data_IF_134714027510
#
_entry.id   IF_134714027510
#
_cell.length_a   1.000
_cell.length_b   1.000
_cell.length_c   1.000
_cell.angle_alpha   90.00
_cell.angle_beta   90.00
_cell.angle_gamma   90.00
#
_symmetry.space_group_name_H-M   'P 1'
#
loop_
_entity.id
_entity.type
_entity.pdbx_description
1 polymer ?
#
# COMPACT_ATOMS: atom_id res chain seq x y z
N UNK A 1 83.63 24.35 20.01
CA UNK A 1 83.49 23.67 18.91
C UNK A 1 84.05 22.12 20.17
N UNK A 2 82.82 21.05 20.36
CA UNK A 2 83.38 19.90 21.35
C UNK A 2 83.97 19.21 20.80
N UNK A 3 85.34 18.58 20.57
CA UNK A 3 85.62 17.10 19.94
C UNK A 3 85.77 16.33 21.03
N UNK A 4 84.26 15.30 20.00
CA UNK A 4 84.49 14.18 20.60
C UNK A 4 85.27 13.25 20.71
N UNK A 5 86.03 12.63 21.47
CA UNK A 5 87.35 11.86 21.56
C UNK A 5 86.44 10.27 21.62
N UNK A 6 86.21 9.32 20.82
CA UNK A 6 86.41 8.10 21.10
C UNK A 6 86.73 7.10 19.89
N UNK A 7 87.39 6.15 20.64
CA UNK A 7 88.55 5.36 19.32
C UNK A 7 87.98 4.79 18.25
N UNK A 8 86.54 4.18 19.12
CA UNK A 8 85.71 3.55 17.36
C UNK A 8 84.21 4.68 16.91
N UNK A 9 84.39 5.86 17.19
CA UNK A 9 83.30 7.08 16.90
C UNK A 9 83.14 7.36 15.62
N UNK A 10 83.37 6.11 14.43
CA UNK A 10 82.73 6.04 13.23
C UNK A 10 81.18 6.35 13.31
N UNK A 11 80.90 7.94 12.72
CA UNK A 11 80.37 8.21 11.97
C UNK A 11 80.82 8.14 10.71
N UNK A 12 80.78 7.17 9.37
CA UNK A 12 81.15 7.11 8.77
C UNK A 12 81.11 8.63 7.74
N UNK A 13 82.40 9.18 7.19
CA UNK A 13 82.76 10.55 6.86
C UNK A 13 81.78 11.81 7.34
N UNK A 14 82.24 12.07 8.39
CA UNK A 14 83.26 13.34 8.91
C UNK A 14 81.36 14.39 8.70
N UNK A 15 80.64 13.63 10.04
CA UNK A 15 79.21 14.36 9.78
C UNK A 15 79.55 15.31 11.23
N UNK A 16 79.61 16.65 10.52
CA UNK A 16 79.33 17.86 11.07
C UNK A 16 78.80 18.30 11.66
N UNK A 17 77.67 18.08 13.29
CA UNK A 17 76.83 18.40 13.51
C UNK A 17 76.98 20.05 13.64
N UNK A 18 75.91 20.79 12.17
CA UNK A 18 75.54 22.38 12.65
C UNK A 18 74.68 22.67 13.66
N UNK A 19 74.66 23.76 14.35
CA UNK A 19 74.00 24.22 15.12
C UNK A 19 71.96 24.29 14.44
N UNK A 20 72.55 24.66 12.84
CA UNK A 20 71.43 24.63 11.94
C UNK A 20 70.53 23.01 11.78
N UNK A 21 71.50 22.37 11.34
CA UNK A 21 70.91 20.95 11.80
C UNK A 21 69.93 20.69 13.20
N UNK A 22 70.55 21.01 14.41
CA UNK A 22 70.38 20.12 15.39
C UNK A 22 68.53 21.36 15.54
N UNK A 23 68.77 22.49 14.92
CA UNK A 23 67.69 23.42 15.39
C UNK A 23 66.37 22.44 14.77
N UNK A 24 66.69 22.16 13.21
CA UNK A 24 65.90 21.65 12.31
C UNK A 24 65.79 20.45 12.37
N UNK A 25 65.71 19.65 13.17
CA UNK A 25 65.91 18.47 14.18
C UNK A 25 64.66 18.73 15.39
N UNK A 26 64.89 19.74 16.07
CA UNK A 26 63.94 20.77 17.21
C UNK A 26 62.69 20.82 16.80
N UNK A 27 63.30 21.58 15.74
CA UNK A 27 61.39 22.45 15.23
C UNK A 27 60.95 21.46 14.66
N UNK A 28 60.97 20.49 14.04
CA UNK A 28 60.19 19.24 12.97
C UNK A 28 59.28 18.84 14.55
N UNK A 29 59.60 18.09 15.86
CA UNK A 29 58.47 18.06 16.87
C UNK A 29 57.84 19.21 17.52
N UNK A 30 58.26 20.41 17.38
CA UNK A 30 57.95 21.52 17.97
C UNK A 30 56.84 22.02 16.80
N UNK A 31 57.03 21.49 15.22
CA UNK A 31 55.77 22.32 14.59
C UNK A 31 54.61 21.61 15.27
N UNK A 32 54.58 20.10 15.14
CA UNK A 32 53.33 19.14 15.49
C UNK A 32 52.96 19.69 16.79
N UNK A 33 53.57 20.16 17.61
CA UNK A 33 52.64 20.73 19.11
C UNK A 33 52.12 21.89 18.80
N UNK A 34 52.99 22.70 17.85
CA UNK A 34 52.26 24.09 17.54
C UNK A 34 51.02 24.33 16.84
N UNK A 35 50.97 23.28 15.86
CA UNK A 35 50.01 22.88 14.82
C UNK A 35 48.81 22.45 15.79
N UNK A 36 48.84 21.67 16.40
CA UNK A 36 47.04 21.68 17.44
C UNK A 36 46.96 22.34 18.18
N UNK A 37 47.56 23.88 18.10
CA UNK A 37 47.48 25.03 18.46
C UNK A 37 48.23 25.03 20.19
N UNK A 38 49.13 24.13 20.33
CA UNK A 38 49.70 23.64 21.49
C UNK A 38 50.84 25.15 22.06
N UNK A 39 51.00 25.99 23.21
CA UNK A 39 52.15 26.52 22.81
C UNK A 39 53.39 25.72 23.60
N UNK A 40 54.74 25.96 23.28
CA UNK A 40 56.14 25.12 23.32
C UNK A 40 56.24 25.29 24.57
N UNK A 41 56.12 24.33 25.81
CA UNK A 41 56.76 24.54 27.11
C UNK A 41 57.85 23.58 27.67
N UNK A 42 59.36 23.97 27.65
CA UNK A 42 60.63 22.94 27.91
C UNK A 42 60.04 22.68 29.01
N UNK A 43 58.95 22.83 30.35
CA UNK A 43 58.73 22.01 31.15
C UNK A 43 57.67 20.69 31.36
N UNK A 44 57.66 20.51 29.77
CA UNK A 44 56.83 19.41 29.57
C UNK A 44 57.04 18.45 28.87
N UNK A 45 57.54 17.08 29.45
CA UNK A 45 58.18 15.93 28.46
C UNK A 45 56.87 15.29 27.95
N UNK A 46 55.67 15.52 27.82
CA UNK A 46 54.52 14.91 27.31
C UNK A 46 53.81 15.88 26.02
N UNK A 47 54.11 16.82 25.95
CA UNK A 47 53.86 17.77 24.86
C UNK A 47 53.50 16.97 23.57
N UNK A 48 54.61 16.24 22.85
CA UNK A 48 54.54 15.86 21.63
C UNK A 48 53.50 14.45 21.94
N UNK A 49 53.16 13.94 22.66
CA UNK A 49 52.44 12.55 22.55
C UNK A 49 50.86 13.74 22.79
N UNK A 50 50.51 14.88 24.02
CA UNK A 50 49.12 15.39 23.71
C UNK A 50 48.91 16.07 22.54
N UNK A 51 49.89 16.38 21.85
CA UNK A 51 49.75 16.79 20.68
C UNK A 51 48.95 15.78 19.41
N UNK A 52 50.06 14.43 19.51
CA UNK A 52 49.69 13.40 18.62
C UNK A 52 48.07 13.01 19.09
N UNK A 53 47.95 12.79 20.60
CA UNK A 53 46.80 12.23 20.75
C UNK A 53 45.58 13.35 20.54
N UNK A 54 45.44 14.80 20.49
CA UNK A 54 45.29 15.06 19.92
C UNK A 54 44.28 15.43 18.64
N UNK A 55 45.62 15.52 17.39
CA UNK A 55 45.47 15.28 16.21
C UNK A 55 44.59 13.84 15.75
N UNK A 56 44.98 12.47 16.49
CA UNK A 56 44.30 11.60 16.25
C UNK A 56 42.53 11.44 16.52
N UNK A 57 41.84 12.32 17.84
CA UNK A 57 40.82 12.48 17.96
C UNK A 57 40.14 13.97 17.53
N UNK A 58 40.71 14.25 17.29
CA UNK A 58 40.33 15.72 16.41
C UNK A 58 40.38 15.67 14.51
N UNK A 59 39.93 14.91 14.36
CA UNK A 59 39.94 14.74 12.22
C UNK A 59 39.62 15.89 11.68
N UNK A 60 40.19 16.29 10.66
CA UNK A 60 40.01 17.75 10.30
C UNK A 60 38.20 17.45 9.32
N UNK A 61 37.34 18.46 9.18
CA UNK A 61 36.11 18.71 8.71
C UNK A 61 36.31 19.90 7.71
N UNK A 62 36.58 18.98 6.44
CA UNK A 62 36.55 19.58 5.07
C UNK A 62 35.45 20.18 4.76
N UNK A 63 35.30 21.74 4.20
CA UNK A 63 34.13 22.33 3.43
C UNK A 63 33.97 21.68 2.09
N UNK A 64 32.36 21.26 2.29
CA UNK A 64 32.02 21.02 0.52
C UNK A 64 31.91 22.34 -0.56
N UNK A 65 32.59 22.21 -1.63
CA UNK A 65 32.80 23.05 -2.50
C UNK A 65 32.05 22.40 -4.05
N UNK A 66 31.67 21.43 -3.77
CA UNK A 66 31.28 20.59 -5.15
C UNK A 66 29.63 21.87 -5.53
N UNK A 67 29.30 22.64 -4.84
CA UNK A 67 28.69 23.84 -5.34
C UNK A 67 26.95 23.26 -5.67
N UNK A 68 26.74 22.00 -5.88
CA UNK A 68 25.30 21.87 -5.93
C UNK A 68 24.90 20.59 -5.30
N UNK A 69 23.62 20.35 -4.89
CA UNK A 69 22.70 19.34 -4.52
C UNK A 69 23.66 17.38 -5.64
N UNK A 70 23.84 16.71 -4.94
CA UNK A 70 24.08 15.75 -5.59
C UNK A 70 25.51 15.44 -5.98
N UNK A 71 26.02 16.42 -6.16
CA UNK A 71 27.67 16.87 -6.46
C UNK A 71 28.63 17.49 -5.38
N UNK A 72 29.47 16.54 -4.90
CA UNK A 72 30.25 16.77 -3.61
C UNK A 72 32.27 16.82 -3.68
N UNK A 73 32.44 17.82 -3.31
CA UNK A 73 34.01 17.98 -3.54
C UNK A 73 34.66 18.45 -2.20
N UNK A 74 35.77 18.11 -2.08
CA UNK A 74 36.50 18.99 -0.97
C UNK A 74 37.86 19.01 -1.19
N UNK A 75 38.73 19.98 -0.49
CA UNK A 75 40.29 20.52 -0.52
C UNK A 75 40.81 20.02 0.41
N UNK A 76 41.34 19.08 0.41
CA UNK A 76 42.62 18.42 1.64
C UNK A 76 44.11 18.99 1.27
N UNK A 77 44.39 19.11 2.50
CA UNK A 77 45.73 19.22 3.11
C UNK A 77 46.83 18.69 3.77
N UNK A 78 47.66 18.18 3.06
CA UNK A 78 48.17 17.98 1.72
C UNK A 78 46.75 17.21 0.56
N UNK A 79 46.62 17.79 -0.30
CA UNK A 79 45.79 17.18 -1.60
C UNK A 79 45.64 15.60 -1.29
N UNK A 80 44.82 14.87 -1.70
CA UNK A 80 44.81 13.38 -2.41
C UNK A 80 45.27 13.30 -3.74
N UNK A 81 46.54 12.60 -3.83
CA UNK A 81 46.37 12.37 -5.86
C UNK A 81 46.06 10.29 -5.74
N UNK A 82 46.05 10.23 -7.14
CA UNK A 82 45.75 8.56 -7.43
C UNK A 82 45.90 8.01 -6.68
N UNK A 83 47.12 8.11 -6.46
CA UNK A 83 48.40 7.38 -5.81
C UNK A 83 48.39 7.08 -3.88
N UNK A 84 47.74 8.18 -3.21
CA UNK A 84 47.13 8.23 -2.14
C UNK A 84 45.81 7.93 -1.70
N UNK A 85 44.74 7.77 -2.56
CA UNK A 85 43.73 7.57 -3.00
C UNK A 85 43.40 6.12 -2.83
N UNK A 86 43.95 5.51 -0.96
CA UNK A 86 43.53 3.83 -1.05
C UNK A 86 42.62 3.32 -0.15
N UNK A 87 41.89 2.68 -0.12
CA UNK A 87 40.63 1.48 0.12
C UNK A 87 41.05 2.06 1.72
N UNK A 88 40.00 2.50 2.60
CA UNK A 88 39.77 2.92 3.77
C UNK A 88 39.82 3.94 4.43
N UNK A 89 40.39 4.97 3.67
CA UNK A 89 40.59 6.33 3.71
C UNK A 89 39.49 7.28 4.29
N UNK A 90 39.16 7.40 4.83
CA UNK A 90 37.93 8.23 5.61
C UNK A 90 38.52 9.93 5.16
N UNK A 91 36.98 10.44 4.75
CA UNK A 91 37.16 11.96 5.05
C UNK A 91 35.52 12.66 5.78
N UNK A 92 35.89 13.51 6.84
CA UNK A 92 34.40 14.02 6.94
C UNK A 92 34.75 15.21 6.20
N UNK A 93 33.16 16.07 5.69
CA UNK A 93 32.90 16.74 4.91
C UNK A 93 31.87 17.59 5.73
N UNK A 94 31.73 19.27 5.49
CA UNK A 94 30.47 19.71 5.77
C UNK A 94 29.86 19.67 4.38
N UNK A 95 28.75 19.54 4.76
CA UNK A 95 27.86 19.48 3.20
C UNK A 95 27.17 20.94 2.93
N UNK A 96 27.04 20.99 2.34
CA UNK A 96 26.60 22.28 1.97
C UNK A 96 25.39 22.38 0.75
N UNK A 97 24.93 21.22 0.43
CA UNK A 97 23.39 20.91 -0.64
C UNK A 97 23.08 19.57 -0.07
N UNK A 98 21.58 19.42 1.07
CA UNK A 98 21.05 18.43 0.77
C UNK A 98 21.03 17.37 -0.37
N UNK A 99 21.27 16.23 -0.58
CA UNK A 99 20.82 15.70 -1.81
C UNK A 99 19.79 14.84 -1.92
N UNK A 100 19.31 15.01 -3.10
CA UNK A 100 17.76 14.68 -3.52
C UNK A 100 18.03 12.83 -4.65
N UNK A 101 19.10 12.61 -4.29
CA UNK A 101 18.88 10.93 -4.83
C UNK A 101 20.75 10.92 -5.11
N UNK A 102 20.81 9.95 -6.22
CA UNK A 102 22.18 9.48 -6.30
C UNK A 102 23.28 10.32 -6.42
N UNK A 103 24.15 10.23 -5.72
CA UNK A 103 25.41 11.42 -5.33
C UNK A 103 26.90 11.41 -5.79
N UNK A 104 27.71 11.91 -5.95
CA UNK A 104 29.41 11.97 -6.08
C UNK A 104 29.82 12.43 -5.50
N UNK A 105 31.25 11.95 -5.28
CA UNK A 105 32.40 12.85 -4.74
C UNK A 105 33.53 12.94 -4.86
N UNK A 106 34.31 14.11 -5.16
CA UNK A 106 35.38 14.22 -5.84
C UNK A 106 36.56 14.98 -5.35
N UNK A 107 37.06 14.65 -4.02
CA UNK A 107 38.53 15.45 -3.79
C UNK A 107 39.32 16.05 -4.40
N UNK A 108 40.01 16.91 -4.17
CA UNK A 108 41.30 17.36 -4.69
C UNK A 108 41.33 17.46 -6.35
N UNK A 109 39.74 17.47 -7.20
CA UNK A 109 39.74 17.58 -8.82
C UNK A 109 40.46 15.95 -9.53
N UNK A 110 40.04 14.93 -7.94
CA UNK A 110 39.83 13.53 -9.12
C UNK A 110 38.44 13.23 -9.34
N UNK A 111 38.67 12.39 -10.37
CA UNK A 111 37.26 11.56 -10.62
C UNK A 111 36.40 11.48 -10.01
N UNK A 112 35.33 12.44 -10.15
CA UNK A 112 34.09 11.56 -9.15
C UNK A 112 33.67 10.02 -9.24
N UNK A 113 33.73 9.84 -7.67
CA UNK A 113 32.88 8.38 -7.58
C UNK A 113 31.65 8.39 -6.71
N UNK A 114 30.64 7.41 -6.90
CA UNK A 114 29.60 7.32 -6.06
C UNK A 114 29.58 7.28 -4.66
N UNK A 115 28.83 8.24 -4.49
CA UNK A 115 28.40 7.75 -3.16
C UNK A 115 27.19 7.01 -2.81
N UNK A 116 27.55 5.74 -1.79
CA UNK A 116 26.52 5.27 -1.51
C UNK A 116 26.46 5.09 -0.12
N UNK A 117 25.19 4.43 0.49
CA UNK A 117 24.92 4.19 1.92
C UNK A 117 25.86 2.83 2.31
N UNK A 118 25.32 2.80 3.86
CA UNK A 118 25.85 1.62 4.59
C UNK A 118 25.05 0.21 3.62
N UNK A 119 24.31 0.43 3.24
CA UNK A 119 23.72 -1.14 2.42
C UNK A 119 24.13 -0.77 0.82
N UNK A 120 25.16 -0.30 0.68
CA UNK A 120 25.64 -0.08 -0.67
C UNK A 120 24.86 0.08 -1.64
N UNK A 121 23.92 0.49 -1.48
CA UNK A 121 23.16 1.32 -2.21
C UNK A 121 23.26 2.89 -2.29
N UNK A 122 23.19 3.49 -3.95
CA UNK A 122 23.30 4.79 -4.06
C UNK A 122 21.93 5.62 -3.16
N UNK A 123 22.73 6.82 -2.69
CA UNK A 123 21.99 7.83 -2.35
C UNK A 123 20.46 7.96 -2.85
N UNK A 124 19.46 7.68 -2.37
CA UNK A 124 17.99 8.22 -2.26
C UNK A 124 17.39 9.45 -2.10
N UNK A 125 17.57 10.87 -1.44
CA UNK A 125 17.57 11.52 -0.94
C UNK A 125 17.83 11.86 0.40
N UNK A 126 17.74 12.72 1.25
CA UNK A 126 17.78 13.22 2.66
C UNK A 126 19.17 12.56 3.20
N UNK A 127 20.09 11.45 2.86
CA UNK A 127 20.99 10.72 3.28
C UNK A 127 22.59 12.13 3.81
N UNK A 128 22.42 12.71 2.98
CA UNK A 128 23.45 13.96 3.19
C UNK A 128 22.59 15.21 3.61
N UNK A 129 22.52 15.88 4.81
CA UNK A 129 21.92 17.29 4.73
C UNK A 129 22.41 18.28 4.66
N UNK A 130 22.31 19.46 4.32
CA UNK A 130 22.88 20.89 4.23
C UNK A 130 23.33 21.17 5.72
N UNK A 131 24.47 21.62 5.92
CA UNK A 131 25.30 21.94 7.44
C UNK A 131 25.90 20.68 7.94
N UNK A 132 25.15 19.49 7.51
CA UNK A 132 25.65 17.90 8.32
C UNK A 132 27.00 17.57 7.99
N UNK A 133 27.30 16.63 8.69
CA UNK A 133 28.82 16.72 8.98
C UNK A 133 28.77 15.04 8.18
N UNK A 134 29.16 14.63 7.18
CA UNK A 134 29.37 13.57 6.49
C UNK A 134 30.62 12.81 6.77
N UNK A 135 30.95 11.32 6.97
CA UNK A 135 31.88 10.83 6.75
C UNK A 135 31.59 9.59 6.13
N UNK A 136 32.70 9.98 4.98
CA UNK A 136 32.96 8.57 4.18
C UNK A 136 33.46 8.36 4.08
N UNK A 137 33.85 6.77 3.55
CA UNK A 137 34.46 5.75 3.92
C UNK A 137 35.55 5.23 1.89
N UNK A 138 36.77 5.49 1.36
CA UNK A 138 36.52 5.21 0.10
C UNK A 138 36.79 3.37 0.47
N UNK A 139 36.58 2.66 -1.09
CA UNK A 139 36.60 1.33 -0.82
C UNK A 139 36.53 0.99 -2.63
N UNK A 140 37.39 0.10 -3.29
CA UNK A 140 37.55 -0.55 -4.12
C UNK A 140 36.49 -1.90 -4.32
N UNK A 141 35.77 -2.45 -3.48
CA UNK A 141 35.52 -3.43 -3.00
C UNK A 141 34.69 -3.30 -4.58
N UNK A 142 34.37 -5.10 -5.15
CA UNK A 142 33.88 -5.19 -6.43
C UNK A 142 32.29 -5.36 -6.26
N UNK A 143 32.08 -5.21 -4.38
CA UNK A 143 30.44 -5.55 -4.77
C UNK A 143 29.99 -3.96 -5.23
N UNK A 144 30.95 -2.91 -5.21
CA UNK A 144 30.49 -1.63 -5.16
C UNK A 144 31.17 -0.75 -6.64
N UNK A 145 30.66 -0.12 -7.64
CA UNK A 145 30.78 0.02 -8.71
C UNK A 145 31.66 -0.65 -9.06
N UNK A 146 31.30 -1.56 -9.39
CA UNK A 146 32.29 -2.67 -10.20
C UNK A 146 33.82 -2.50 -9.70
N UNK A 147 34.18 -2.21 -8.59
CA UNK A 147 35.97 -1.88 -7.76
C UNK A 147 36.60 -0.70 -8.60
N UNK A 148 35.91 -0.04 -8.92
CA UNK A 148 36.32 1.68 -9.18
C UNK A 148 36.19 2.29 -8.31
N UNK A 149 36.38 1.89 -7.40
CA UNK A 149 36.22 2.94 -6.10
C UNK A 149 34.91 3.68 -5.78
N UNK A 150 34.25 3.70 -4.62
CA UNK A 150 33.18 4.35 -4.22
C UNK A 150 33.41 4.71 -2.94
N UNK A 151 32.12 5.81 -2.66
CA UNK A 151 32.42 6.27 -0.95
C UNK A 151 31.21 5.95 -0.18
N UNK A 152 31.48 5.31 0.71
CA UNK A 152 30.52 4.70 0.99
C UNK A 152 30.25 6.03 2.44
N UNK A 153 29.06 6.53 2.30
CA UNK A 153 28.30 7.32 3.92
C UNK A 153 28.35 6.49 5.12
N UNK A 154 29.09 6.78 6.12
CA UNK A 154 29.36 6.18 7.46
C UNK A 154 28.09 6.66 8.07
N UNK A 155 27.78 8.02 7.56
CA UNK A 155 26.64 8.80 8.87
C UNK A 155 26.90 10.61 8.23
N UNK A 156 26.20 10.98 7.80
CA UNK A 156 25.91 12.54 8.33
C UNK A 156 24.63 12.84 9.14
N UNK A 157 25.31 13.84 10.17
CA UNK A 157 24.55 14.40 11.31
C UNK A 157 22.97 14.67 10.32
N UNK A 158 22.38 14.26 10.97
CA UNK A 158 21.16 14.91 10.54
C UNK A 158 20.16 14.10 9.14
N UNK A 159 20.95 12.96 8.81
CA UNK A 159 21.02 12.64 7.55
C UNK A 159 20.09 11.18 7.63
N UNK A 160 18.85 10.77 6.52
CA UNK A 160 18.18 9.69 6.76
C UNK A 160 18.87 8.39 6.43
N UNK A 161 18.77 7.43 7.17
CA UNK A 161 19.52 6.57 7.41
C UNK A 161 19.11 5.10 6.04
N UNK A 162 19.92 4.78 5.39
CA UNK A 162 19.17 3.83 4.25
C UNK A 162 19.44 2.45 5.03
N UNK A 163 18.44 1.85 4.70
CA UNK A 163 17.97 0.85 5.41
C UNK A 163 17.93 -0.59 4.31
N UNK A 164 18.77 -1.53 3.82
CA UNK A 164 18.54 -2.65 2.95
C UNK A 164 17.08 -3.56 3.25
N UNK A 165 16.17 -4.21 2.68
CA UNK A 165 15.23 -4.82 3.18
C UNK A 165 15.39 -6.10 3.84
N UNK A 166 14.70 -6.06 5.39
CA UNK A 166 14.94 -6.66 6.81
C UNK A 166 14.61 -7.86 6.27
N UNK A 167 15.39 -8.72 6.66
CA UNK A 167 14.78 -10.50 6.42
C UNK A 167 14.90 -11.13 7.36
N UNK A 168 15.18 -10.66 8.61
CA UNK A 168 15.46 -11.40 9.96
C UNK A 168 14.50 -10.59 11.48
N UNK A 169 13.85 -11.59 11.90
CA UNK A 169 12.82 -10.74 13.22
C UNK A 169 12.98 -9.50 13.98
N UNK A 170 15.08 -9.21 13.94
CA UNK A 170 15.46 -8.27 14.51
C UNK A 170 16.40 -7.47 13.64
N UNK A 171 15.55 -7.62 12.39
CA UNK A 171 15.90 -6.09 11.29
C UNK A 171 14.77 -5.01 11.14
N UNK A 172 15.28 -3.84 11.74
CA UNK A 172 14.35 -2.64 10.64
C UNK A 172 13.81 -2.92 9.38
N UNK A 173 12.69 -2.60 9.29
CA UNK A 173 11.97 -3.23 8.01
C UNK A 173 12.04 -1.73 7.24
N UNK A 174 11.93 -1.54 6.03
CA UNK A 174 11.89 -0.52 4.79
C UNK A 174 10.42 0.20 4.69
N UNK A 175 10.33 1.26 4.34
CA UNK A 175 8.79 2.02 4.34
C UNK A 175 7.94 0.98 3.24
N UNK A 176 8.58 0.40 2.18
CA UNK A 176 8.12 -0.50 1.56
C UNK A 176 7.67 -1.53 2.38
N UNK A 177 8.68 -2.30 2.80
CA UNK A 177 7.57 -3.26 3.87
C UNK A 177 6.94 -3.07 4.38
N UNK A 178 6.89 -1.98 5.60
CA UNK A 178 6.02 -1.38 6.28
C UNK A 178 4.61 -1.09 5.62
N UNK A 179 4.31 -0.81 4.74
CA UNK A 179 3.28 -0.44 3.79
C UNK A 179 2.37 -1.45 3.36
N UNK A 180 3.82 -2.50 2.60
CA UNK A 180 3.04 -4.02 2.48
C UNK A 180 2.26 -4.91 3.32
N UNK A 181 2.99 -4.49 4.77
CA UNK A 181 2.48 -4.60 5.91
C UNK A 181 1.66 -4.78 6.69
N UNK A 182 1.35 -3.48 6.68
CA UNK A 182 0.28 -2.34 7.40
C UNK A 182 -1.19 -1.42 6.82
N UNK A 183 -0.49 -1.76 5.35
CA UNK A 183 -1.80 -1.36 4.54
C UNK A 183 -2.96 -1.68 4.85
N UNK A 184 -4.18 -1.53 5.27
CA UNK A 184 -5.22 -2.40 5.79
C UNK A 184 -5.72 -2.97 3.65
N UNK A 185 -5.97 -4.09 3.54
CA UNK A 185 -6.78 -4.51 2.28
C UNK A 185 -7.76 -4.66 2.10
N UNK A 186 -8.33 -3.85 0.47
CA UNK A 186 -9.77 -4.53 0.80
C UNK A 186 -10.10 -4.46 -0.04
N UNK A 187 -10.55 -5.98 -0.64
CA UNK A 187 -11.45 -5.90 -2.29
C UNK A 187 -12.85 -5.91 -2.25
N UNK A 188 -13.41 -5.78 -3.17
CA UNK A 188 -14.64 -5.65 -3.55
C UNK A 188 -15.24 -5.67 -4.99
N UNK A 189 -15.56 -7.48 -4.80
CA UNK A 189 -15.56 -8.58 -5.90
C UNK A 189 -17.28 -8.47 -6.23
N UNK A 190 -17.53 -7.53 -7.73
CA UNK A 190 -19.23 -7.49 -7.90
C UNK A 190 -19.27 -8.56 -9.64
N UNK A 191 -17.93 -9.29 -9.65
CA UNK A 191 -18.16 -10.49 -10.44
C UNK A 191 -17.45 -11.69 -10.26
N UNK A 192 -17.95 -12.29 -10.61
CA UNK A 192 -17.38 -14.13 -9.97
C UNK A 192 -15.86 -13.75 -10.75
N UNK A 193 -14.80 -14.37 -9.48
CA UNK A 193 -13.52 -14.21 -10.18
C UNK A 193 -13.23 -14.50 -8.86
N UNK A 194 -11.53 -14.82 -9.21
CA UNK A 194 -10.40 -15.28 -8.01
C UNK A 194 -10.15 -14.32 -7.37
N UNK A 195 -9.94 -14.65 -5.68
CA UNK A 195 -9.45 -13.54 -4.38
C UNK A 195 -8.17 -14.15 -4.24
N UNK A 196 -7.19 -14.04 -4.55
CA UNK A 196 -5.65 -14.30 -3.97
C UNK A 196 -5.51 -13.51 -2.53
N UNK A 197 -5.74 -14.26 -1.49
CA UNK A 197 -5.11 -13.60 -0.19
C UNK A 197 -3.78 -13.17 -0.29
N UNK A 198 -3.50 -12.15 0.35
CA UNK A 198 -1.95 -11.65 0.14
C UNK A 198 -1.53 -11.19 2.01
N UNK A 199 -2.80 -12.06 2.87
CA UNK A 199 -3.03 -12.05 4.49
C UNK A 199 -3.10 -13.17 4.70
N UNK A 200 -3.05 -13.90 5.71
CA UNK A 200 -3.36 -15.38 6.35
C UNK A 200 -5.32 -14.96 7.03
N UNK A 201 -5.32 -13.84 7.89
CA UNK A 201 -6.06 -13.40 8.48
C UNK A 201 -7.20 -12.18 7.32
N UNK A 202 -8.14 -13.10 7.36
CA UNK A 202 -9.38 -12.30 6.29
C UNK A 202 -10.81 -12.30 7.09
N UNK A 203 -11.64 -10.84 6.46
CA UNK A 203 -12.79 -10.96 7.49
C UNK A 203 -13.41 -10.88 5.87
N UNK A 204 -14.72 -11.81 5.81
CA UNK A 204 -15.59 -11.67 4.45
C UNK A 204 -17.02 -11.19 4.46
N UNK A 205 -16.91 -10.42 4.12
CA UNK A 205 -18.46 -9.71 4.11
C UNK A 205 -19.12 -10.14 2.66
N UNK A 206 -19.77 -10.81 2.98
CA UNK A 206 -21.01 -11.07 1.95
C UNK A 206 -21.82 -10.37 1.82
N UNK A 207 -22.68 -9.25 1.10
CA UNK A 207 -23.70 -8.87 0.76
C UNK A 207 -24.71 -9.54 -0.50
N UNK A 208 -25.11 -9.87 0.23
CA UNK A 208 -26.07 -10.47 -0.67
C UNK A 208 -25.79 -12.08 -1.64
N UNK A 209 -26.39 -12.72 -1.43
CA UNK A 209 -26.79 -13.35 -3.15
C UNK A 209 -27.30 -12.60 -3.69
N UNK A 210 -27.85 -13.04 -5.19
CA UNK A 210 -28.39 -11.97 -6.19
C UNK A 210 -30.03 -12.29 -5.40
N UNK A 211 -30.46 -11.43 -5.23
CA UNK A 211 -32.11 -10.96 -5.00
C UNK A 211 -33.14 -11.14 -6.19
N UNK A 212 -34.49 -11.98 -5.59
CA UNK A 212 -34.79 -12.71 -6.44
C UNK A 212 -35.70 -11.10 -7.29
N UNK A 213 -36.17 -11.47 -8.67
CA UNK A 213 -37.54 -10.80 -9.45
C UNK A 213 -38.81 -11.00 -8.75
N UNK A 214 -39.64 -9.60 -9.02
CA UNK A 214 -40.64 -9.32 -8.92
C UNK A 214 -41.72 -10.75 -9.75
N UNK A 215 -42.82 -10.94 -9.45
CA UNK A 215 -43.96 -11.27 -9.99
C UNK A 215 -44.57 -10.82 -10.98
N UNK A 216 -45.09 -10.75 -12.54
CA UNK A 216 -45.95 -9.91 -13.13
C UNK A 216 -47.33 -9.62 -12.87
N UNK A 217 -48.01 -8.75 -12.81
CA UNK A 217 -49.65 -8.60 -12.80
C UNK A 217 -50.49 -8.77 -13.73
N UNK A 218 -51.65 -9.32 -13.83
CA UNK A 218 -52.90 -9.02 -15.08
C UNK A 218 -53.88 -8.49 -14.23
N UNK A 219 -54.08 -7.19 -15.43
CA UNK A 219 -55.50 -7.01 -15.30
C UNK A 219 -56.39 -7.68 -15.79
N UNK A 220 -57.84 -7.75 -15.59
CA UNK A 220 -58.76 -8.35 -16.03
C UNK A 220 -59.90 -7.31 -15.74
N UNK A 221 -60.86 -7.75 -16.64
CA UNK A 221 -62.19 -7.09 -17.01
C UNK A 221 -63.06 -6.57 -15.91
N UNK A 222 -63.31 -7.47 -14.37
CA UNK A 222 -63.75 -7.70 -13.51
C UNK A 222 -63.16 -7.52 -12.26
N UNK A 223 -61.48 -7.50 -12.20
CA UNK A 223 -60.45 -7.83 -10.98
C UNK A 223 -58.96 -7.33 -11.84
N UNK A 224 -58.34 -6.79 -10.63
CA UNK A 224 -56.68 -6.57 -10.91
C UNK A 224 -55.86 -7.74 -9.68
N UNK A 225 -55.23 -8.08 -10.34
CA UNK A 225 -53.88 -9.59 -9.66
C UNK A 225 -52.52 -8.70 -9.49
N UNK A 226 -52.42 -8.02 -8.91
CA UNK A 226 -50.74 -7.70 -8.88
C UNK A 226 -49.77 -8.54 -8.43
N UNK A 227 -48.35 -8.88 -8.74
CA UNK A 227 -47.49 -9.31 -8.47
C UNK A 227 -46.78 -9.78 -7.09
N UNK A 228 -46.20 -10.91 -6.35
CA UNK A 228 -45.62 -10.31 -5.58
C UNK A 228 -44.18 -9.88 -5.52
N UNK A 229 -43.34 -9.33 -4.47
CA UNK A 229 -42.23 -8.76 -4.84
C UNK A 229 -41.20 -9.86 -4.71
N UNK A 230 -39.74 -9.70 -5.46
CA UNK A 230 -38.48 -10.74 -4.95
C UNK A 230 -38.43 -10.72 -3.28
N UNK A 231 -37.87 -11.82 -2.18
CA UNK A 231 -37.39 -11.69 -2.07
C UNK A 231 -35.24 -11.56 -1.54
N UNK A 232 -34.96 -10.90 -1.09
CA UNK A 232 -33.60 -10.49 -0.88
C UNK A 232 -32.28 -11.33 -0.75
N UNK A 233 -31.54 -11.52 -0.76
CA UNK A 233 -30.45 -12.78 -0.70
C UNK A 233 -29.66 -12.64 0.16
N UNK A 234 -29.32 -13.35 1.01
CA UNK A 234 -28.55 -13.99 1.96
C UNK A 234 -27.44 -13.09 1.97
N UNK A 235 -27.20 -13.01 3.50
CA UNK A 235 -25.92 -12.02 3.91
C UNK A 235 -25.35 -12.64 4.97
N UNK A 236 -24.14 -12.29 4.86
CA UNK A 236 -22.61 -12.72 5.62
C UNK A 236 -22.82 -11.33 6.32
N UNK A 237 -22.46 -10.67 7.34
CA UNK A 237 -21.02 -9.97 8.22
C UNK A 237 -19.92 -10.13 8.55
N UNK A 238 -18.99 -9.42 8.30
CA UNK A 238 -17.57 -9.77 8.97
C UNK A 238 -16.95 -11.28 9.03
N UNK A 239 -17.29 -12.28 8.00
CA UNK A 239 -16.77 -13.70 8.69
C UNK A 239 -15.55 -13.80 8.72
N UNK A 240 -14.72 -14.03 9.86
CA UNK A 240 -13.36 -14.38 9.95
C UNK A 240 -13.03 -15.79 9.00
N UNK A 241 -12.14 -15.42 8.47
CA UNK A 241 -11.54 -16.87 7.97
C UNK A 241 -10.04 -16.73 7.59
N UNK A 242 -9.47 -17.95 8.03
CA UNK A 242 -7.88 -18.03 7.92
C UNK A 242 -7.46 -18.29 6.29
N UNK A 243 -6.87 -17.79 5.41
CA UNK A 243 -6.31 -18.45 3.98
C UNK A 243 -4.71 -18.59 4.07
N UNK A 244 -4.84 -19.22 3.26
CA UNK A 244 -3.37 -19.89 2.72
C UNK A 244 -2.95 -18.61 1.62
N UNK A 245 -1.81 -17.87 2.30
CA UNK A 245 -1.26 -16.51 1.32
C UNK A 245 -0.85 -16.81 -0.07
N UNK A 246 -1.72 -16.45 -1.16
CA UNK A 246 -1.24 -16.61 -2.59
C UNK A 246 -1.56 -17.65 -3.27
N UNK A 247 -2.63 -18.48 -2.46
CA UNK A 247 -3.61 -19.94 -3.28
C UNK A 247 -5.19 -18.96 -3.28
N UNK A 248 -4.87 -18.88 -4.89
CA UNK A 248 -6.47 -18.50 -5.04
C UNK A 248 -7.63 -18.92 -4.54
N UNK A 249 -8.43 -18.04 -3.97
CA UNK A 249 -10.03 -18.63 -3.25
C UNK A 249 -11.07 -18.18 -4.61
N UNK A 250 -11.68 -19.06 -5.19
CA UNK A 250 -12.74 -18.90 -6.01
C UNK A 250 -14.29 -18.44 -5.79
N UNK A 251 -14.51 -16.84 -5.79
CA UNK A 251 -15.70 -16.05 -5.36
C UNK A 251 -16.43 -16.27 -6.82
N UNK A 252 -17.62 -16.60 -6.44
CA UNK A 252 -19.10 -16.58 -6.98
C UNK A 252 -19.95 -15.57 -6.48
N UNK A 253 -19.93 -14.45 -7.08
CA UNK A 253 -21.38 -13.70 -7.50
C UNK A 253 -22.82 -14.04 -7.38
N UNK A 254 -23.69 -13.99 -7.03
CA UNK A 254 -24.86 -14.68 -7.77
C UNK A 254 -25.75 -13.15 -8.12
N UNK A 255 -26.54 -13.95 -9.53
CA UNK A 255 -26.81 -12.65 -10.34
C UNK A 255 -28.49 -12.53 -9.36
N UNK A 256 -29.07 -11.12 -9.69
CA UNK A 256 -30.41 -10.47 -9.37
C UNK A 256 -31.23 -11.59 -10.79
N UNK A 257 -32.04 -12.07 -9.99
CA UNK A 257 -33.45 -12.86 -10.58
C UNK A 257 -34.19 -12.03 -11.39
N UNK A 258 -34.57 -12.52 -12.19
CA UNK A 258 -35.21 -11.82 -13.85
C UNK A 258 -36.88 -11.46 -13.08
N UNK A 259 -37.21 -10.21 -13.08
CA UNK A 259 -38.57 -9.97 -12.76
C UNK A 259 -39.30 -10.53 -14.14
N UNK A 260 -40.60 -11.12 -13.83
CA UNK A 260 -41.24 -11.85 -14.83
C UNK A 260 -41.88 -11.08 -15.75
N UNK A 261 -41.71 -11.57 -16.95
CA UNK A 261 -41.89 -10.81 -18.45
C UNK A 261 -43.91 -10.99 -18.15
N UNK A 262 -44.54 -10.36 -18.41
CA UNK A 262 -46.38 -10.56 -18.70
C UNK A 262 -46.62 -11.55 -19.58
N UNK A 263 -47.47 -12.33 -19.59
CA UNK A 263 -47.64 -13.49 -20.67
C UNK A 263 -48.60 -13.09 -21.50
N UNK A 264 -48.77 -11.73 -22.32
CA UNK A 264 -50.52 -11.72 -22.79
C UNK A 264 -51.32 -12.80 -22.82
N UNK A 265 -52.26 -12.92 -22.80
CA UNK A 265 -54.04 -13.85 -23.08
C UNK A 265 -53.56 -14.99 -22.55
N UNK A 266 -54.57 -15.31 -21.97
CA UNK A 266 -55.22 -16.65 -21.45
C UNK A 266 -54.27 -17.21 -20.33
N UNK A 267 -52.68 -17.02 -20.21
CA UNK A 267 -52.02 -18.38 -19.32
C UNK A 267 -52.83 -18.64 -18.24
N UNK A 268 -52.95 -20.08 -17.73
CA UNK A 268 -53.17 -20.72 -16.84
C UNK A 268 -52.69 -19.92 -15.27
N UNK A 269 -53.71 -19.77 -14.55
CA UNK A 269 -53.00 -19.25 -12.85
C UNK A 269 -52.28 -20.37 -12.28
N UNK A 270 -51.50 -20.31 -11.70
CA UNK A 270 -50.93 -18.55 -11.34
C UNK A 270 -49.88 -18.18 -12.59
N UNK A 271 -50.50 -16.59 -11.86
CA UNK A 271 -49.36 -16.27 -13.23
C UNK A 271 -47.53 -16.13 -12.80
N UNK A 272 -47.03 -15.68 -13.87
CA UNK A 272 -45.53 -16.33 -13.81
C UNK A 272 -45.05 -15.25 -12.89
N UNK A 273 -44.31 -16.33 -11.93
CA UNK A 273 -43.33 -16.33 -11.04
C UNK A 273 -42.04 -15.80 -11.20
N UNK A 274 -41.51 -14.34 -10.46
CA UNK A 274 -40.37 -13.80 -11.15
C UNK A 274 -38.88 -15.11 -10.71
N UNK A 275 -37.76 -14.51 -11.42
CA UNK A 275 -36.45 -15.62 -11.39
C UNK A 275 -36.14 -15.54 -9.98
N UNK A 276 -35.62 -16.71 -9.22
CA UNK A 276 -34.73 -16.57 -8.32
C UNK A 276 -33.65 -15.76 -8.55
N UNK A 277 -33.35 -15.34 -7.61
CA UNK A 277 -31.60 -14.93 -7.38
C UNK A 277 -30.21 -15.72 -7.16
N UNK A 278 -29.44 -15.68 -7.82
CA UNK A 278 -28.36 -16.40 -7.43
C UNK A 278 -27.79 -17.07 -6.41
N UNK A 279 -27.18 -17.69 -5.82
CA UNK A 279 -26.29 -17.90 -4.80
C UNK A 279 -24.92 -16.98 -4.79
N UNK A 280 -24.34 -16.46 -3.60
CA UNK A 280 -22.93 -16.28 -3.60
C UNK A 280 -22.37 -16.93 -2.87
N UNK A 281 -20.76 -16.78 -3.22
CA UNK A 281 -20.06 -18.20 -2.42
C UNK A 281 -18.48 -17.58 -2.51
N UNK A 282 -17.44 -17.92 -1.54
CA UNK A 282 -16.27 -17.89 -1.17
C UNK A 282 -15.80 -18.77 -1.20
N UNK A 283 -15.09 -19.42 -2.21
CA UNK A 283 -14.84 -20.97 -1.69
C UNK A 283 -15.99 -22.00 -1.55
N UNK A 284 -15.21 -22.82 -0.55
CA UNK A 284 -16.02 -23.38 0.36
C UNK A 284 -16.44 -22.95 2.00
N UNK A 285 -15.97 -21.62 2.05
CA UNK A 285 -15.93 -21.25 3.06
C UNK A 285 -17.17 -21.12 3.69
N UNK A 286 -17.74 -20.18 3.00
CA UNK A 286 -18.76 -19.40 3.14
C UNK A 286 -19.90 -19.72 1.57
N UNK A 287 -21.50 -19.65 1.94
CA UNK A 287 -22.47 -20.04 0.58
C UNK A 287 -23.73 -18.86 1.06
N UNK A 288 -23.87 -17.99 0.63
CA UNK A 288 -25.17 -17.14 0.53
C UNK A 288 -25.86 -17.56 -0.46
N UNK A 289 -27.41 -18.05 -0.21
CA UNK A 289 -28.56 -18.77 -0.58
C UNK A 289 -28.85 -16.76 -1.40
N UNK A 290 -29.48 -17.21 -2.70
CA UNK A 290 -30.36 -16.50 -3.87
C UNK A 290 -31.79 -15.94 -3.26
N UNK A 291 -31.99 -15.20 -3.35
CA UNK A 291 -33.42 -14.62 -2.83
C UNK A 291 -34.83 -15.09 -3.53
N UNK A 292 -35.35 -16.03 -3.28
CA UNK A 292 -36.53 -16.67 -3.96
C UNK A 292 -37.35 -15.41 -4.66
N UNK A 293 -37.49 -15.77 -6.29
CA UNK A 293 -38.43 -14.74 -6.70
C UNK A 293 -40.30 -14.87 -6.20
N UNK A 294 -40.84 -13.37 -6.29
CA UNK A 294 -41.98 -13.20 -6.25
C UNK A 294 -43.12 -14.30 -6.74
N UNK A 295 -43.94 -14.73 -6.10
CA UNK A 295 -45.08 -15.44 -6.25
C UNK A 295 -45.80 -14.77 -7.34
N UNK A 296 -46.74 -15.48 -8.51
CA UNK A 296 -47.89 -14.78 -9.17
C UNK A 296 -48.69 -14.86 -8.57
N UNK A 297 -49.81 -14.20 -8.64
CA UNK A 297 -51.66 -14.12 -7.81
C UNK A 297 -52.50 -15.07 -8.90
N UNK A 298 -53.44 -15.61 -8.00
CA UNK A 298 -54.09 -17.00 -8.66
C UNK A 298 -55.69 -16.11 -8.81
N UNK A 299 -56.08 -16.53 -10.32
CA UNK A 299 -57.22 -16.45 -10.59
C UNK A 299 -58.59 -17.34 -9.89
N UNK A 300 -59.58 -17.46 -9.57
CA UNK A 300 -60.26 -18.00 -9.05
C UNK A 300 -61.10 -17.99 -7.70
N UNK A 301 -62.09 -18.92 -6.52
CA UNK A 301 -62.93 -18.82 -6.22
C UNK A 301 -61.95 -17.79 -5.32
N UNK A 302 -62.04 -17.26 -4.75
CA UNK A 302 -61.15 -15.97 -3.60
C UNK A 302 -59.69 -15.68 -4.48
N UNK A 303 -59.56 -14.92 -5.45
CA UNK A 303 -58.73 -14.37 -6.10
C UNK A 303 -57.70 -13.45 -4.86
N UNK A 304 -56.82 -13.79 -4.57
CA UNK A 304 -55.52 -13.33 -3.88
C UNK A 304 -53.86 -12.84 -4.98
N UNK A 305 -53.19 -11.68 -4.34
CA UNK A 305 -51.99 -11.46 -5.29
C UNK A 305 -51.17 -12.32 -4.84
N UNK A 306 -50.07 -11.95 -5.60
CA UNK A 306 -49.08 -13.18 -5.66
C UNK A 306 -48.15 -12.43 -3.98
N UNK A 307 -48.22 -13.82 -3.16
CA UNK A 307 -46.81 -13.98 -2.60
C UNK A 307 -46.13 -13.71 -2.39
N UNK A 308 -45.02 -12.93 -1.47
CA UNK A 308 -43.63 -12.27 -1.52
C UNK A 308 -42.57 -13.33 -1.85
N UNK A 309 -41.59 -13.27 -2.37
CA UNK A 309 -40.45 -14.73 -2.39
C UNK A 309 -40.00 -14.51 -0.90
N UNK A 310 -39.44 -15.45 -0.62
CA UNK A 310 -38.80 -15.60 0.58
C UNK A 310 -37.36 -15.36 0.70
N UNK A 311 -36.90 -14.79 1.27
CA UNK A 311 -35.53 -13.75 0.91
C UNK A 311 -35.14 -13.62 3.04
N UNK A 312 -33.50 -12.89 3.28
CA UNK A 312 -33.28 -12.22 4.08
C UNK A 312 -33.49 -10.91 4.11
N UNK A 313 -34.30 -10.22 4.39
CA UNK A 313 -35.75 -10.18 4.23
C UNK A 313 -36.36 -10.85 3.20
N UNK A 314 -37.94 -11.68 3.10
CA UNK A 314 -38.53 -11.92 2.61
C UNK A 314 -39.22 -10.85 1.49
N UNK A 315 -39.67 -11.11 0.42
CA UNK A 315 -40.55 -9.21 -0.36
C UNK A 315 -42.05 -9.43 0.00
N UNK A 316 -42.69 -8.48 0.01
CA UNK A 316 -44.39 -8.03 -0.21
C UNK A 316 -44.86 -8.77 -0.49
N UNK A 317 -46.13 -9.32 -0.13
CA UNK A 317 -47.47 -9.70 -0.97
C UNK A 317 -47.86 -8.46 -2.16
N UNK A 318 -48.37 -8.61 -2.97
CA UNK A 318 -49.10 -8.10 -3.55
C UNK A 318 -50.75 -7.85 -3.22
N UNK A 319 -51.57 -6.31 -3.16
CA UNK A 319 -52.20 -6.40 -2.92
C UNK A 319 -53.80 -6.49 -3.64
N UNK A 320 -54.36 -7.77 -3.43
CA UNK A 320 -55.49 -7.96 -4.73
C UNK A 320 -56.30 -6.78 -4.28
N UNK A 321 -57.42 -6.61 -4.69
CA UNK A 321 -58.85 -5.63 -5.04
C UNK A 321 -60.00 -6.26 -5.76
N UNK A 322 -60.44 -6.31 -5.06
CA UNK A 322 -62.35 -7.41 -5.04
C UNK A 322 -63.29 -6.42 -6.02
N UNK A 323 -62.86 -4.90 -6.12
CA UNK A 323 -63.49 -4.22 -6.53
C UNK A 323 -63.23 -3.73 -8.37
N UNK A 324 -64.21 -4.23 -9.34
CA UNK A 324 -63.80 -3.77 -10.67
C UNK A 324 -64.17 -1.70 -10.78
N UNK A 325 -64.33 -0.97 -9.28
CA UNK A 325 -63.80 0.31 -9.45
C UNK A 325 -62.73 0.74 -9.12
N UNK A 326 -62.27 0.13 -8.13
CA UNK A 326 -60.69 0.37 -8.00
C UNK A 326 -59.94 0.16 -8.99
N UNK A 327 -59.18 1.78 -9.20
CA UNK A 327 -58.29 2.51 -10.32
C UNK A 327 -57.08 1.83 -10.12
N UNK A 328 -56.69 1.97 -9.16
CA UNK A 328 -55.23 0.66 -8.73
C UNK A 328 -54.90 -0.14 -8.15
N UNK A 329 -53.73 -1.27 -8.40
CA UNK A 329 -53.60 -2.00 -7.25
C UNK A 329 -52.23 -2.07 -6.71
N UNK A 330 -51.48 -2.46 -5.64
CA UNK A 330 -50.17 -2.44 -5.57
C UNK A 330 -49.42 -3.44 -5.60
N UNK A 331 -48.24 -3.70 -6.48
CA UNK A 331 -47.60 -4.70 -6.19
C UNK A 331 -46.61 -5.40 -5.10
N UNK A 332 -46.10 -5.87 -4.44
CA UNK A 332 -45.42 -6.32 -3.36
C UNK A 332 -44.26 -5.99 -3.52
N UNK A 333 -43.71 -5.03 -2.32
CA UNK A 333 -42.39 -4.41 -2.57
C UNK A 333 -41.28 -5.78 -2.31
N UNK A 334 -40.30 -5.21 -3.24
CA UNK A 334 -38.70 -5.78 -2.69
C UNK A 334 -38.18 -6.48 -1.73
N UNK A 335 -37.49 -7.28 -0.93
CA UNK A 335 -36.73 -7.84 0.03
C UNK A 335 -35.93 -6.60 0.22
N UNK A 336 -35.10 -6.01 1.38
CA UNK A 336 -34.19 -4.98 1.59
C UNK A 336 -32.86 -6.04 2.32
N UNK A 337 -32.06 -5.73 1.44
CA UNK A 337 -30.75 -6.47 2.18
C UNK A 337 -29.76 -5.15 3.20
N UNK A 338 -28.63 -6.21 3.75
CA UNK A 338 -27.62 -5.22 4.31
C UNK A 338 -27.34 -4.16 3.48
N UNK A 339 -27.13 -3.88 2.24
CA UNK A 339 -26.12 -3.06 1.15
C UNK A 339 -27.20 -2.86 -0.13
N UNK A 340 -28.03 -3.10 0.05
CA UNK A 340 -29.66 -3.03 -1.02
C UNK A 340 -31.45 -3.11 -0.89
N UNK A 341 -31.46 -1.76 -1.43
CA UNK A 341 -32.73 -1.33 -1.39
C UNK A 341 -33.66 -2.51 -2.21
N UNK A 342 -34.23 -3.16 -1.79
CA UNK A 342 -35.93 -3.62 -2.28
C UNK A 342 -36.21 -2.68 -3.53
N UNK A 343 -37.04 -2.95 -4.21
CA UNK A 343 -37.83 -2.29 -5.02
C UNK A 343 -38.87 -2.13 -4.38
N UNK A 344 -39.39 -0.28 -3.79
CA UNK A 344 -40.72 0.09 -3.62
C UNK A 344 -42.10 -1.16 -4.16
N UNK A 345 -43.28 -0.99 -3.38
CA UNK A 345 -44.29 -1.67 -3.78
C UNK A 345 -44.64 -0.06 -4.73
N UNK A 346 -45.17 -0.35 -5.76
CA UNK A 346 -45.46 0.40 -7.58
C UNK A 346 -46.76 0.41 -7.05
N UNK A 347 -47.64 1.71 -7.17
CA UNK A 347 -48.66 1.92 -7.71
C UNK A 347 -48.89 1.95 -9.59
N UNK A 348 -49.44 1.18 -9.79
CA UNK A 348 -50.02 1.70 -11.36
C UNK A 348 -48.83 1.06 -12.29
N UNK A 349 -48.65 0.87 -13.59
CA UNK A 349 -48.06 0.48 -14.58
C UNK A 349 -46.81 0.40 -14.14
N UNK A 350 -45.77 0.99 -13.39
CA UNK A 350 -44.18 1.19 -13.24
C UNK A 350 -44.28 0.28 -13.06
N UNK A 351 -42.75 -0.38 -13.19
CA UNK A 351 -41.70 -1.29 -12.28
C UNK A 351 -40.50 -0.89 -12.24
N UNK A 352 -40.26 -1.32 -10.85
CA UNK A 352 -38.99 -0.74 -10.23
C UNK A 352 -38.11 -1.82 -9.96
N UNK A 353 -36.70 -1.83 -10.26
CA UNK A 353 -35.69 -2.50 -10.09
C UNK A 353 -35.42 -2.28 -8.75
N UNK A 354 -35.24 -3.82 -8.09
CA UNK A 354 -34.09 -3.57 -6.95
C UNK A 354 -32.84 -2.09 -7.32
N UNK A 355 -32.15 -1.91 -6.13
CA UNK A 355 -31.15 -0.84 -5.88
C UNK A 355 -29.72 -2.00 -5.12
N UNK A 356 -28.94 -0.99 -4.89
CA UNK A 356 -27.57 -1.60 -4.18
C UNK A 356 -27.33 -3.34 -4.63
N UNK A 357 -26.94 -3.85 -3.86
CA UNK A 357 -26.39 -5.39 -3.97
C UNK A 357 -27.64 -6.37 -2.69
N UNK A 358 -27.86 -7.67 -3.79
CA UNK A 358 -28.87 -8.51 -3.15
C UNK A 358 -30.49 -8.26 -3.18
N UNK A 359 -30.62 -6.82 -3.15
CA UNK A 359 -32.03 -6.05 -3.24
C UNK A 359 -32.89 -7.08 -4.21
N UNK A 360 -34.11 -7.47 -3.52
CA UNK A 360 -35.56 -8.33 -4.49
C UNK A 360 -36.16 -6.84 -5.55
N UNK A 361 -36.64 -7.69 -6.66
CA UNK A 361 -37.52 -6.42 -7.33
C UNK A 361 -38.54 -6.67 -6.82
N UNK A 362 -39.64 -5.86 -7.59
CA UNK A 362 -41.31 -5.24 -6.92
C UNK A 362 -41.81 -6.27 -7.91
N UNK A 363 -42.72 -6.18 -7.40
CA UNK A 363 -44.19 -7.14 -7.91
C UNK A 363 -44.74 -6.25 -9.08
N UNK A 364 -44.90 -6.63 -10.11
CA UNK A 364 -46.14 -5.98 -11.05
C UNK A 364 -47.59 -5.38 -10.24
N UNK A 365 -47.70 -3.97 -10.74
CA UNK A 365 -48.75 -3.40 -10.32
C UNK A 365 -49.48 -2.88 -11.80
N UNK A 366 -50.84 -2.59 -11.42
CA UNK A 366 -52.22 -2.47 -11.89
C UNK A 366 -53.13 -1.15 -12.16
N UNK A 367 -53.30 -0.80 -13.44
CA UNK A 367 -53.79 1.02 -13.68
C UNK A 367 -54.88 0.17 -14.09
N UNK A 368 -56.35 0.56 -14.12
CA UNK A 368 -57.36 -0.16 -14.61
C UNK A 368 -57.66 0.46 -15.47
N UNK A 369 -57.40 1.60 -16.46
CA UNK A 369 -57.60 2.52 -17.91
C UNK A 369 -56.49 2.07 -18.68
N UNK A 370 -55.81 0.93 -18.48
CA UNK A 370 -54.78 1.21 -19.25
C UNK A 370 -54.91 -1.08 -20.06
N UNK A 371 -56.11 -2.10 -19.31
CA UNK A 371 -55.96 -2.75 -20.06
C UNK A 371 -54.84 -3.62 -20.33
N UNK A 372 -53.64 -3.03 -20.04
CA UNK A 372 -52.28 -3.64 -19.43
C UNK A 372 -51.54 -4.67 -18.47
N UNK A 373 -51.39 -5.35 -18.91
CA UNK A 373 -50.55 -6.54 -18.08
C UNK A 373 -49.08 -5.89 -17.59
N UNK A 374 -48.43 -5.94 -16.40
CA UNK A 374 -47.45 -5.13 -16.03
C UNK A 374 -46.34 -6.57 -15.34
N UNK A 375 -45.30 -5.86 -15.90
CA UNK A 375 -44.12 -7.09 -15.78
C UNK A 375 -43.93 -6.68 -14.47
N UNK A 376 -43.03 -7.97 -13.44
CA UNK A 376 -42.08 -7.23 -12.16
C UNK A 376 -40.74 -7.06 -12.59
N UNK A 377 -40.10 -6.64 -11.64
CA UNK A 377 -38.78 -5.69 -11.60
C UNK A 377 -37.91 -6.48 -11.48
N UNK A 378 -36.63 -6.38 -12.00
CA UNK A 378 -35.47 -7.59 -11.75
C UNK A 378 -35.08 -6.95 -10.14
N UNK A 379 -34.50 -8.69 -9.83
CA UNK A 379 -34.02 -8.09 -8.69
C UNK A 379 -32.03 -7.92 -8.82
N UNK A 380 -31.39 -7.66 -7.97
CA UNK A 380 -29.72 -6.74 -7.82
C UNK A 380 -28.75 -8.19 -7.82
N UNK A 381 -27.84 -7.41 -8.17
CA UNK A 381 -26.51 -8.79 -8.04
C UNK A 381 -26.24 -8.57 -6.87
N UNK A 382 -25.50 -10.12 -6.13
CA UNK A 382 -24.36 -9.79 -4.94
C UNK A 382 -23.65 -9.02 -5.09
N UNK A 383 -22.93 -9.08 -3.72
CA UNK A 383 -21.32 -8.39 -3.97
C UNK A 383 -20.85 -9.26 -2.42
N UNK A 384 -19.23 -9.55 -2.83
CA UNK A 384 -18.34 -10.04 -1.63
C UNK A 384 -17.22 -8.95 -0.95
N UNK A 385 -17.30 -8.29 0.08
CA UNK A 385 -16.05 -7.69 0.33
C UNK A 385 -15.06 -8.49 0.76
N UNK A 386 -13.68 -8.31 1.07
CA UNK A 386 -12.82 -8.94 1.65
C UNK A 386 -11.81 -7.90 1.86
N UNK A 387 -11.50 -7.76 3.51
CA UNK A 387 -10.84 -6.81 4.49
C UNK A 387 -9.47 -7.96 5.00
N UNK A 388 -8.63 -7.69 4.75
CA UNK A 388 -7.35 -8.24 5.20
C UNK A 388 -6.10 -7.36 6.21
#
# INVERSE_FOLDING_TARGET
MQRINTEDGQFVEGTILTKDWANSQQNEPAHVVEATGMQLDPTDDYQLLKAITRLVNSPTVLSDVGGAANTYAAVNVPPLTADSLVEGIGQRVRISHTNTGSSTYAPDGLPDKPIVGLGLLGLQGEELVEHGIATLLYTTSPLVNAGNGAWILVMCAGGTLQLPPGKEPHHAITLEQADQRYTPGIAVITQTGDFTPVREDNWITMIGAGGGGGAGGRDMSDFMIPGGGGGAGQSVYRYHLKLQVGVPVQVTIGKGGKGAATVLAQTPSPLPRGGAGGASSFGSHVTCSGGAGGEGGFTGSGSVGGAGGFGWPGGGSGQYTGSANAQTTFGGAGGNGLFGGGAPAVNGYQITNASGYGGGGSGGALYYIKESDSNGGDGFDGVCIVEW
#
